data_IF_616653666155
#
_entry.id   IF_616653666155
#
_cell.length_a   1.000
_cell.length_b   1.000
_cell.length_c   1.000
_cell.angle_alpha   90.00
_cell.angle_beta   90.00
_cell.angle_gamma   90.00
#
_symmetry.space_group_name_H-M   'P 1'
#
loop_
_entity.id
_entity.type
_entity.pdbx_description
1 polymer ?
#
# COMPACT_ATOMS: atom_id res chain seq x y z
N UNK A 1 8.35 -7.09 11.23
CA UNK A 1 8.18 -5.60 11.96
C UNK A 1 7.05 -5.20 10.92
N UNK A 2 5.84 -4.64 11.85
CA UNK A 2 5.29 -3.71 10.74
C UNK A 2 4.71 -2.21 11.58
N UNK A 3 5.13 -1.04 11.22
CA UNK A 3 5.19 0.25 11.49
C UNK A 3 4.20 0.89 10.54
N UNK A 4 3.51 1.98 11.28
CA UNK A 4 2.81 2.82 10.87
C UNK A 4 3.06 4.20 10.96
N UNK A 5 3.27 5.23 9.69
CA UNK A 5 3.62 5.95 10.43
C UNK A 5 3.08 7.34 8.86
N UNK A 6 2.75 8.22 9.73
CA UNK A 6 2.14 9.56 9.47
C UNK A 6 2.61 10.16 8.44
N UNK A 7 4.24 11.09 8.50
CA UNK A 7 4.64 11.59 7.98
C UNK A 7 6.46 11.10 7.79
N UNK A 8 6.86 9.92 6.62
CA UNK A 8 8.38 9.43 7.43
C UNK A 8 9.30 10.55 6.55
N UNK A 9 10.18 10.60 7.65
CA UNK A 9 11.44 11.75 7.18
C UNK A 9 12.48 11.01 6.59
N UNK A 10 13.13 11.40 5.49
CA UNK A 10 13.84 11.25 4.90
C UNK A 10 15.03 10.36 5.35
N UNK A 11 15.17 10.49 6.12
CA UNK A 11 16.48 9.62 7.49
C UNK A 11 15.85 8.31 7.34
N UNK A 12 14.41 7.96 7.53
CA UNK A 12 13.66 7.39 7.87
C UNK A 12 13.40 6.14 6.48
N UNK A 13 13.21 7.00 5.27
CA UNK A 13 12.87 6.39 3.99
C UNK A 13 14.24 5.30 3.81
N UNK A 14 15.73 5.77 3.67
CA UNK A 14 16.93 5.34 4.12
C UNK A 14 17.04 4.12 4.17
N UNK A 15 16.01 3.59 5.28
CA UNK A 15 15.96 2.36 6.28
C UNK A 15 14.55 1.49 5.51
N UNK A 16 13.64 2.07 4.68
CA UNK A 16 12.75 0.98 4.74
C UNK A 16 13.00 0.28 3.10
N UNK A 17 12.65 -0.55 3.30
CA UNK A 17 13.10 -1.65 1.71
C UNK A 17 11.61 -1.65 0.98
N UNK A 18 10.22 -1.78 1.81
CA UNK A 18 9.23 -1.32 1.46
C UNK A 18 8.14 -0.95 1.93
N UNK A 19 6.94 -0.70 0.87
CA UNK A 19 6.37 0.41 1.67
C UNK A 19 4.86 -0.54 1.53
N UNK A 20 3.58 -0.22 1.92
CA UNK A 20 2.29 -0.26 1.79
C UNK A 20 1.83 0.62 1.89
N UNK A 21 0.66 1.53 0.83
CA UNK A 21 -0.09 2.71 0.42
C UNK A 21 -1.43 2.09 0.72
N UNK A 22 -1.79 3.41 1.69
CA UNK A 22 -3.65 2.43 1.76
C UNK A 22 -4.56 3.94 1.40
N UNK A 23 -5.66 3.45 1.04
CA UNK A 23 -6.76 4.53 0.83
C UNK A 23 -7.81 4.04 0.80
N UNK A 24 -8.89 4.62 1.80
CA UNK A 24 -10.11 4.24 2.09
C UNK A 24 -10.39 2.34 1.99
N UNK A 25 -9.22 2.01 3.32
CA UNK A 25 -9.40 0.81 3.36
C UNK A 25 -8.72 -0.48 2.21
N UNK A 26 -8.41 0.16 1.46
CA UNK A 26 -7.95 -0.67 0.18
C UNK A 26 -6.27 -0.46 -0.03
N UNK A 27 -5.75 -1.36 -0.68
CA UNK A 27 -4.66 -0.95 -0.77
C UNK A 27 -4.01 -0.80 -2.42
N UNK A 28 -3.28 0.74 -2.10
CA UNK A 28 -3.04 1.39 -3.89
C UNK A 28 -1.80 0.74 -4.03
N UNK A 29 -0.91 0.47 -3.03
CA UNK A 29 0.72 -0.01 -3.39
C UNK A 29 1.11 -0.51 -2.37
N UNK A 30 1.44 -1.82 -3.16
CA UNK A 30 2.56 -2.96 -1.81
C UNK A 30 3.74 -3.18 -3.24
N UNK A 31 4.94 -2.79 -2.25
CA UNK A 31 6.38 -3.26 -3.14
C UNK A 31 7.19 -2.27 -2.45
N UNK A 32 8.59 -2.35 -3.24
CA UNK A 32 9.51 -2.12 -3.01
C UNK A 32 9.29 -0.51 -3.03
N UNK A 33 10.18 0.68 -2.54
CA UNK A 33 10.68 2.09 -2.07
C UNK A 33 10.93 2.27 -3.28
N UNK A 34 12.15 1.96 -4.01
CA UNK A 34 12.29 2.15 -5.06
C UNK A 34 12.26 1.95 -6.05
N UNK A 35 10.44 1.47 -6.39
CA UNK A 35 9.70 1.07 -7.42
C UNK A 35 8.65 1.47 -7.54
N UNK A 36 7.79 3.08 -6.79
CA UNK A 36 6.73 3.85 -6.75
C UNK A 36 7.40 4.53 -7.37
N UNK A 37 8.07 5.21 -8.35
CA UNK A 37 7.93 5.81 -9.36
C UNK A 37 7.95 5.35 -10.74
N UNK A 38 7.97 4.00 -10.67
CA UNK A 38 8.14 3.13 -11.87
C UNK A 38 5.97 3.06 -12.06
N UNK A 39 5.56 2.67 -10.47
CA UNK A 39 3.69 2.90 -10.21
C UNK A 39 3.49 3.88 -10.46
N UNK A 40 3.71 5.26 -9.51
CA UNK A 40 3.20 6.59 -10.50
C UNK A 40 3.20 6.59 -12.08
N UNK A 41 4.13 6.40 -12.87
CA UNK A 41 4.27 6.68 -14.20
C UNK A 41 3.66 5.69 -15.11
N UNK A 42 2.83 4.20 -14.63
CA UNK A 42 2.37 4.04 -14.80
C UNK A 42 0.58 3.69 -14.96
N UNK A 43 0.45 4.98 -14.00
CA UNK A 43 -0.58 5.56 -13.68
C UNK A 43 -0.89 6.38 -14.53
N UNK A 44 -0.46 7.66 -15.16
CA UNK A 44 0.23 7.98 -15.60
C UNK A 44 0.26 9.33 -14.82
N UNK A 45 1.04 9.63 -13.36
CA UNK A 45 1.76 10.95 -13.05
C UNK A 45 3.38 10.57 -13.19
N UNK A 46 3.78 12.12 -13.34
CA UNK A 46 5.09 12.20 -13.08
C UNK A 46 5.42 12.84 -11.85
N UNK A 47 6.94 12.60 -10.96
CA UNK A 47 6.87 12.56 -9.55
C UNK A 47 7.71 14.12 -10.00
N UNK A 48 7.29 15.40 -9.59
CA UNK A 48 7.91 16.81 -9.46
C UNK A 48 9.13 16.65 -9.02
N UNK A 49 10.20 17.63 -9.75
CA UNK A 49 11.60 17.74 -9.83
C UNK A 49 11.61 18.10 -7.91
N UNK A 50 11.08 18.90 -7.30
CA UNK A 50 11.16 19.09 -5.58
C UNK A 50 10.89 17.64 -4.77
N UNK A 51 10.08 16.78 -5.01
CA UNK A 51 9.92 16.04 -4.16
C UNK A 51 9.89 14.52 -4.85
N UNK A 52 10.27 14.31 -3.07
CA UNK A 52 10.14 12.25 -3.64
C UNK A 52 9.11 11.45 -4.15
N UNK A 53 9.35 10.47 -4.73
CA UNK A 53 8.15 9.80 -4.69
C UNK A 53 7.01 9.18 -4.27
N UNK A 54 7.47 8.84 -3.03
CA UNK A 54 6.68 8.76 -1.82
C UNK A 54 6.04 9.41 -1.45
N UNK A 55 6.48 10.80 -1.28
CA UNK A 55 6.13 12.56 -0.74
C UNK A 55 4.84 12.33 -1.76
N UNK A 56 5.13 12.17 -2.81
CA UNK A 56 4.37 12.87 -4.06
C UNK A 56 3.13 11.78 -4.25
N UNK A 57 3.34 10.25 -3.87
CA UNK A 57 2.02 9.08 -4.09
C UNK A 57 1.52 9.76 -2.65
N UNK A 58 1.92 9.98 -1.55
CA UNK A 58 0.84 10.43 -0.45
C UNK A 58 0.36 11.42 -0.73
N UNK A 59 0.65 13.07 -1.28
CA UNK A 59 0.02 14.04 -1.44
C UNK A 59 -1.17 13.24 -2.45
N UNK A 60 -0.89 12.44 -3.54
CA UNK A 60 -1.99 12.29 -4.03
C UNK A 60 -2.73 10.83 -4.39
N UNK A 61 -2.84 10.58 -2.80
CA UNK A 61 -3.30 8.77 -2.29
C UNK A 61 -4.15 8.88 -3.26
N UNK A 62 -5.38 10.05 -3.00
CA UNK A 62 -6.72 9.91 -3.29
C UNK A 62 -7.21 9.85 -4.42
N UNK A 63 -6.69 10.11 -5.73
CA UNK A 63 -6.34 10.07 -7.13
C UNK A 63 -5.92 8.89 -7.67
N UNK A 64 -5.02 8.28 -6.64
CA UNK A 64 -4.47 6.84 -6.97
C UNK A 64 -5.32 5.87 -6.79
N UNK A 65 -6.46 6.36 -6.00
CA UNK A 65 -7.43 5.01 -5.22
C UNK A 65 -8.26 4.67 -6.43
N UNK A 66 -8.06 3.79 -6.95
CA UNK A 66 -9.56 3.01 -8.12
C UNK A 66 -10.41 1.94 -6.77
N UNK A 67 -11.26 2.20 -6.60
CA UNK A 67 -12.32 1.14 -6.21
C UNK A 67 -12.56 -0.06 -7.13
N UNK A 68 -12.40 -0.13 -8.07
CA UNK A 68 -12.63 -1.54 -8.58
C UNK A 68 -11.34 -2.45 -8.65
N UNK A 69 -9.95 -1.62 -8.47
CA UNK A 69 -8.62 -2.11 -8.69
C UNK A 69 -8.30 -2.90 -7.17
N UNK A 70 -8.73 -1.66 -6.29
CA UNK A 70 -8.31 -1.53 -4.82
C UNK A 70 -9.17 -2.09 -3.89
N UNK A 71 -10.18 -2.29 -3.79
CA UNK A 71 -11.09 -3.35 -3.56
C UNK A 71 -10.99 -4.91 -3.37
N UNK A 72 -10.27 -5.12 -4.96
CA UNK A 72 -10.19 -6.65 -4.68
C UNK A 72 -8.95 -6.95 -3.81
N UNK A 73 -8.69 -7.07 -2.16
CA UNK A 73 -7.47 -7.99 -2.28
C UNK A 73 -7.83 -9.58 -2.87
N UNK A 74 -7.09 -9.68 -4.36
CA UNK A 74 -7.32 -10.78 -4.63
C UNK A 74 -5.45 -11.48 -4.41
N UNK A 75 -5.37 -12.33 -3.27
CA UNK A 75 -4.20 -12.48 -2.95
C UNK A 75 -3.99 -13.28 -4.01
N UNK A 76 -2.71 -13.63 -4.49
CA UNK A 76 -2.18 -14.57 -5.68
C UNK A 76 -2.29 -15.60 -5.08
N UNK A 77 -3.49 -16.90 -5.73
CA UNK A 77 -3.44 -17.88 -5.34
C UNK A 77 -1.84 -18.65 -5.90
N UNK A 78 -0.99 -18.96 -5.25
CA UNK A 78 -0.15 -19.62 -5.25
C UNK A 78 -0.61 -21.36 -6.10
N UNK A 79 -0.54 -21.58 -7.01
CA UNK A 79 -1.39 -22.97 -7.17
C UNK A 79 -0.44 -23.86 -6.55
N UNK A 80 -1.56 -24.60 -5.47
CA UNK A 80 -1.14 -25.80 -5.07
C UNK A 80 -2.09 -26.42 -4.00
N UNK A 81 -3.13 -27.51 -4.60
CA UNK A 81 -3.74 -28.38 -4.47
C UNK A 81 -5.52 -27.49 -3.61
N UNK A 82 -6.55 -28.27 -4.54
CA UNK A 82 -7.94 -28.39 -4.17
C UNK A 82 -7.94 -29.18 -3.03
N UNK A 83 -8.66 -28.53 -2.08
CA UNK A 83 -9.86 -29.23 -1.22
C UNK A 83 -10.55 -28.22 -0.72
N UNK A 84 -11.99 -28.26 -1.25
CA UNK A 84 -13.10 -27.65 -0.07
C UNK A 84 -13.18 -27.25 0.67
N UNK A 85 -13.04 -25.98 1.65
CA UNK A 85 -13.81 -26.12 3.00
C UNK A 85 -13.76 -24.24 3.46
N UNK A 86 -15.02 -23.96 3.90
CA UNK A 86 -15.71 -23.07 4.48
C UNK A 86 -14.69 -21.63 4.16
N UNK A 87 -15.23 -20.42 3.48
CA UNK A 87 -14.69 -18.94 3.61
C UNK A 87 -14.64 -18.54 5.50
N UNK A 88 -12.80 -18.85 5.89
CA UNK A 88 -12.75 -18.10 7.12
C UNK A 88 -12.54 -16.30 7.07
N UNK A 89 -13.61 -15.51 7.33
CA UNK A 89 -13.36 -14.58 7.18
C UNK A 89 -12.09 -13.85 8.43
N UNK A 90 -11.35 -13.24 8.15
CA UNK A 90 -10.36 -12.80 8.93
C UNK A 90 -10.56 -11.44 9.44
N UNK A 91 -11.15 -11.45 10.35
CA UNK A 91 -12.08 -10.18 11.19
C UNK A 91 -10.68 -10.00 11.42
N UNK A 92 -9.68 -8.55 11.47
CA UNK A 92 -8.89 -8.04 12.43
C UNK A 92 -9.61 -7.03 13.79
N UNK A 93 -9.37 -8.01 14.39
CA UNK A 93 -9.48 -6.71 15.75
C UNK A 93 -8.70 -5.60 16.13
N UNK A 94 -8.61 -4.91 15.80
CA UNK A 94 -8.08 -3.49 16.36
C UNK A 94 -8.35 -2.90 17.44
N UNK A 95 -7.32 -3.55 18.51
CA UNK A 95 -8.07 -3.16 20.14
C UNK A 95 -7.14 -1.78 20.36
N UNK A 96 -8.10 -0.64 20.20
CA UNK A 96 -7.99 0.71 20.87
C UNK A 96 -7.77 0.79 22.03
N UNK A 97 -6.22 1.23 22.28
CA UNK A 97 -6.63 1.60 24.07
C UNK A 97 -6.92 2.81 23.55
N UNK A 98 -7.77 3.56 24.70
CA UNK A 98 -7.93 4.97 25.12
C UNK A 98 -7.58 5.39 26.10
N UNK A 99 -6.33 6.59 26.29
CA UNK A 99 -5.93 6.49 27.68
C UNK A 99 -6.53 8.13 28.17
#
# INVERSE_FOLDING_TARGET
VILSIHQPSFKILSLIDRVLLLSKGGVVYHGRLDSIEDFLLSKGFTVPYQLNSLEYAMEILQELYDPFENASIVLPDNESQKQNTKQSIVQYRSSRITV
#
